data_IF_812189162296
#
_entry.id   IF_812189162296
#
_cell.length_a   1.000
_cell.length_b   1.000
_cell.length_c   1.000
_cell.angle_alpha   90.00
_cell.angle_beta   90.00
_cell.angle_gamma   90.00
#
_symmetry.space_group_name_H-M   'P 1'
#
loop_
_entity.id
_entity.type
_entity.pdbx_description
1 polymer ?
#
# COMPACT_ATOMS: atom_id res chain seq x y z
N UNK A 1 12.40 18.03 -29.29
CA UNK A 1 11.05 17.37 -29.35
C UNK A 1 11.28 16.37 -30.88
N UNK A 2 11.21 15.24 -30.30
CA UNK A 2 10.79 13.99 -31.59
C UNK A 2 9.47 13.88 -31.90
N UNK A 3 8.92 13.94 -32.81
CA UNK A 3 7.92 13.44 -33.15
C UNK A 3 7.53 12.51 -34.32
N UNK A 4 6.90 11.28 -34.06
CA UNK A 4 6.62 10.53 -35.25
C UNK A 4 5.82 8.86 -34.56
N UNK A 5 5.56 8.05 -35.51
CA UNK A 5 4.81 6.51 -35.40
C UNK A 5 5.67 6.16 -34.21
N UNK A 6 7.22 5.79 -34.76
CA UNK A 6 8.20 5.17 -33.68
C UNK A 6 9.13 6.07 -33.18
N UNK A 7 9.86 6.09 -31.90
CA UNK A 7 10.78 7.15 -31.68
C UNK A 7 11.94 6.29 -30.66
N UNK A 8 12.92 6.18 -30.97
CA UNK A 8 13.92 5.91 -29.93
C UNK A 8 14.99 7.09 -29.96
N UNK A 9 15.21 7.16 -28.55
CA UNK A 9 16.12 8.28 -28.20
C UNK A 9 17.38 7.81 -27.16
N UNK A 10 18.37 7.85 -27.28
CA UNK A 10 19.63 7.37 -26.62
C UNK A 10 20.15 8.97 -26.18
N UNK A 11 20.00 9.72 -24.69
CA UNK A 11 20.14 10.69 -24.71
C UNK A 11 20.46 11.06 -23.40
N UNK A 12 20.59 12.40 -22.44
CA UNK A 12 20.74 13.02 -21.36
C UNK A 12 19.59 12.84 -21.39
N UNK A 13 18.64 13.84 -22.18
CA UNK A 13 17.36 14.66 -21.95
C UNK A 13 16.44 14.30 -23.69
N UNK A 14 15.05 13.77 -23.32
CA UNK A 14 13.93 13.69 -24.28
C UNK A 14 13.02 14.49 -23.90
N UNK A 15 12.43 14.46 -25.18
CA UNK A 15 10.74 15.26 -25.18
C UNK A 15 10.22 14.77 -26.51
N UNK A 16 9.44 13.38 -26.79
CA UNK A 16 9.19 12.50 -27.51
C UNK A 16 7.67 12.00 -27.78
N UNK A 17 6.76 12.88 -28.92
CA UNK A 17 5.48 12.29 -29.29
C UNK A 17 5.26 11.86 -30.09
N UNK A 18 4.67 10.14 -29.76
CA UNK A 18 4.24 9.21 -30.73
C UNK A 18 3.48 7.73 -30.09
N UNK A 19 3.25 7.20 -31.16
CA UNK A 19 2.51 5.87 -31.04
C UNK A 19 3.26 5.08 -29.43
N UNK A 20 4.64 4.95 -30.09
CA UNK A 20 5.73 3.87 -29.39
C UNK A 20 6.88 4.77 -29.39
N UNK A 21 7.32 4.72 -28.00
CA UNK A 21 8.38 5.61 -27.79
C UNK A 21 9.43 4.82 -26.60
N UNK A 22 10.51 4.73 -27.35
CA UNK A 22 11.73 4.06 -26.43
C UNK A 22 12.87 5.07 -26.31
N UNK A 23 13.08 5.27 -24.75
CA UNK A 23 14.06 5.97 -24.30
C UNK A 23 15.06 4.96 -23.34
N UNK A 24 16.28 5.73 -23.53
CA UNK A 24 17.11 5.31 -22.55
C UNK A 24 17.99 6.21 -22.39
N UNK A 25 17.57 7.48 -21.27
CA UNK A 25 18.65 8.46 -20.95
C UNK A 25 18.84 8.86 -19.83
N UNK A 26 19.31 9.91 -19.33
CA UNK A 26 18.73 10.17 -18.05
C UNK A 26 17.25 11.13 -17.24
N UNK A 27 16.92 11.59 -18.06
CA UNK A 27 15.72 12.12 -18.07
C UNK A 27 14.67 12.29 -19.51
N UNK A 28 13.11 11.98 -19.12
CA UNK A 28 12.34 12.03 -20.53
C UNK A 28 11.20 12.32 -19.97
N UNK A 29 10.03 12.96 -20.98
CA UNK A 29 9.05 13.50 -20.87
C UNK A 29 8.46 12.62 -22.48
N UNK A 30 7.43 11.80 -22.27
CA UNK A 30 6.87 11.05 -23.67
C UNK A 30 5.58 11.57 -23.46
N UNK A 31 4.49 11.06 -24.16
CA UNK A 31 3.38 11.38 -24.51
C UNK A 31 3.08 10.60 -25.46
N UNK A 32 2.30 9.05 -25.36
CA UNK A 32 2.25 8.17 -26.63
C UNK A 32 1.43 7.19 -26.23
N UNK A 33 0.51 6.21 -27.25
CA UNK A 33 0.25 5.22 -26.48
C UNK A 33 1.01 3.71 -25.88
N UNK A 34 2.07 4.18 -25.93
CA UNK A 34 3.34 2.68 -25.54
C UNK A 34 4.72 3.19 -25.67
N UNK A 35 5.30 3.36 -23.88
CA UNK A 35 5.91 4.20 -24.26
C UNK A 35 6.84 3.14 -22.88
N UNK A 36 8.38 2.94 -23.29
CA UNK A 36 9.05 2.05 -22.73
C UNK A 36 10.49 3.70 -22.08
N UNK A 37 10.90 3.53 -20.66
CA UNK A 37 12.07 4.37 -20.67
C UNK A 37 12.82 3.71 -19.55
N UNK A 38 14.02 3.76 -19.78
CA UNK A 38 15.35 3.39 -19.00
C UNK A 38 15.92 4.56 -18.64
N UNK A 39 15.97 4.79 -17.35
CA UNK A 39 16.64 6.44 -16.85
C UNK A 39 16.49 6.62 -15.55
N UNK A 40 16.89 7.94 -15.00
CA UNK A 40 16.69 8.11 -13.65
C UNK A 40 15.39 8.80 -13.23
N UNK A 41 14.88 9.33 -14.58
CA UNK A 41 13.97 10.03 -14.32
C UNK A 41 12.90 10.01 -15.73
N UNK A 42 11.34 9.71 -15.27
CA UNK A 42 10.16 9.45 -16.58
C UNK A 42 9.31 10.28 -15.72
N UNK A 43 8.71 11.10 -16.80
CA UNK A 43 7.44 11.67 -17.07
C UNK A 43 6.97 11.06 -18.16
N UNK A 44 5.86 10.05 -18.07
CA UNK A 44 4.96 9.97 -19.19
C UNK A 44 3.03 9.88 -19.31
N UNK A 45 2.62 9.66 -20.47
CA UNK A 45 1.30 10.19 -20.83
C UNK A 45 0.89 9.59 -21.66
N UNK A 46 -0.14 8.72 -21.20
CA UNK A 46 -0.71 7.64 -22.37
C UNK A 46 -1.09 6.00 -22.03
N UNK A 47 -1.62 5.47 -22.98
CA UNK A 47 -2.28 4.44 -22.24
C UNK A 47 -1.10 3.24 -21.82
N UNK A 48 -0.06 2.98 -22.20
CA UNK A 48 0.60 1.81 -21.31
C UNK A 48 2.16 2.63 -21.25
N UNK A 49 2.77 2.37 -20.23
CA UNK A 49 4.26 2.88 -19.91
C UNK A 49 4.50 1.96 -19.38
N UNK A 50 6.05 1.51 -19.20
CA UNK A 50 6.84 0.74 -18.57
C UNK A 50 8.45 1.59 -18.69
N UNK A 51 8.62 1.62 -17.29
CA UNK A 51 9.35 2.59 -16.60
C UNK A 51 11.02 1.39 -15.58
N UNK A 52 12.02 2.25 -16.03
CA UNK A 52 13.05 1.10 -15.25
C UNK A 52 13.71 3.02 -14.64
N UNK A 53 13.60 3.14 -13.40
CA UNK A 53 14.39 4.56 -12.82
C UNK A 53 14.11 4.83 -11.40
N UNK A 54 14.39 5.83 -10.55
CA UNK A 54 14.79 6.25 -9.80
C UNK A 54 13.57 7.41 -9.15
N UNK A 55 13.22 7.95 -10.11
CA UNK A 55 11.32 8.81 -10.44
C UNK A 55 11.09 8.78 -11.56
N UNK A 56 9.56 8.25 -11.00
CA UNK A 56 8.88 7.99 -12.16
C UNK A 56 7.52 8.86 -12.25
N UNK A 57 6.98 9.08 -13.20
CA UNK A 57 5.43 9.79 -12.91
C UNK A 57 5.02 8.90 -14.47
N UNK A 58 3.23 8.41 -14.52
CA UNK A 58 3.07 8.25 -15.09
C UNK A 58 1.53 8.55 -15.25
N UNK A 59 0.80 8.73 -16.17
CA UNK A 59 -0.49 9.23 -15.99
C UNK A 59 -1.11 8.11 -17.23
N UNK A 60 -2.25 7.24 -16.82
CA UNK A 60 -2.06 6.29 -18.01
C UNK A 60 -3.10 5.26 -17.65
N UNK A 61 -3.53 4.02 -18.24
CA UNK A 61 -4.60 3.22 -18.12
C UNK A 61 -3.51 1.82 -17.78
N UNK A 62 -2.82 1.39 -17.94
CA UNK A 62 -1.99 0.48 -17.58
C UNK A 62 -0.66 1.36 -17.39
N UNK A 63 0.01 0.69 -16.01
CA UNK A 63 1.67 1.28 -15.83
C UNK A 63 2.50 0.54 -14.89
N UNK A 64 3.32 -0.04 -15.45
CA UNK A 64 4.47 -1.25 -14.82
C UNK A 64 6.10 -0.47 -14.48
N UNK A 65 6.41 -0.14 -13.18
CA UNK A 65 7.12 0.45 -12.73
C UNK A 65 8.54 -0.04 -12.16
N UNK A 66 10.03 -0.11 -11.74
CA UNK A 66 11.07 -0.66 -11.20
C UNK A 66 11.77 0.69 -10.56
N UNK A 67 11.71 0.71 -9.82
CA UNK A 67 12.95 1.15 -9.03
C UNK A 67 12.67 1.88 -7.64
N UNK A 68 13.24 3.28 -7.38
CA UNK A 68 13.34 4.14 -5.93
C UNK A 68 11.72 4.80 -5.81
N UNK A 69 11.11 5.23 -6.52
CA UNK A 69 9.89 6.53 -6.68
C UNK A 69 9.00 6.23 -7.29
N UNK A 70 7.99 6.16 -7.71
CA UNK A 70 7.04 6.28 -8.59
C UNK A 70 5.60 6.62 -8.23
N UNK A 71 5.09 7.54 -9.01
CA UNK A 71 3.16 8.16 -8.74
C UNK A 71 2.74 8.22 -9.87
N UNK A 72 1.42 7.15 -9.95
CA UNK A 72 1.34 6.74 -11.27
C UNK A 72 -0.36 6.93 -10.52
N UNK A 73 -0.59 7.33 -11.83
CA UNK A 73 -2.27 7.90 -12.09
C UNK A 73 -2.70 6.83 -13.53
N UNK A 74 -4.04 5.91 -12.77
CA UNK A 74 -4.22 5.06 -14.00
C UNK A 74 -5.10 4.10 -13.66
N UNK A 75 -5.87 3.22 -14.48
CA UNK A 75 -6.61 1.78 -14.08
C UNK A 75 -6.12 0.37 -13.99
N UNK A 76 -5.15 0.20 -14.12
CA UNK A 76 -3.89 -0.70 -13.52
C UNK A 76 -2.27 -0.67 -13.44
N UNK A 77 -2.18 -0.29 -12.27
CA UNK A 77 -0.48 0.22 -11.56
C UNK A 77 0.00 -1.26 -10.95
N UNK A 78 1.38 -1.71 -11.21
CA UNK A 78 2.23 -2.49 -11.06
C UNK A 78 3.58 -1.45 -10.39
N UNK A 79 3.77 -1.44 -9.34
CA UNK A 79 5.37 -1.29 -8.69
C UNK A 79 6.25 -1.88 -7.52
N UNK A 80 7.39 -1.85 -8.18
CA UNK A 80 8.15 -2.88 -7.51
C UNK A 80 9.21 -1.56 -7.00
N UNK A 81 9.44 -1.18 -5.97
CA UNK A 81 10.39 0.05 -5.03
C UNK A 81 10.34 0.52 -3.76
N UNK A 82 10.49 1.18 -3.67
CA UNK A 82 11.03 1.81 -1.89
C UNK A 82 9.95 2.62 -1.57
N UNK A 83 9.51 3.68 -2.79
CA UNK A 83 8.19 3.74 -2.51
C UNK A 83 7.13 4.21 -3.15
N UNK A 84 6.03 4.06 -3.55
CA UNK A 84 4.80 4.25 -4.56
C UNK A 84 3.97 5.01 -3.76
N UNK A 85 3.24 5.87 -4.54
CA UNK A 85 1.88 6.78 -4.31
C UNK A 85 0.86 6.80 -6.19
N UNK A 86 -0.03 5.98 -5.79
CA UNK A 86 -0.75 5.18 -7.08
C UNK A 86 -2.47 6.19 -6.15
N UNK A 87 -2.68 6.11 -7.74
CA UNK A 87 -4.62 6.29 -7.45
C UNK A 87 -5.09 5.80 -8.82
N UNK A 88 -6.12 5.08 -8.42
CA UNK A 88 -6.88 4.33 -9.83
C UNK A 88 -7.60 3.05 -9.44
N UNK A 89 -8.35 2.18 -10.43
CA UNK A 89 -8.59 1.04 -9.60
C UNK A 89 -7.87 0.12 -9.05
N UNK A 90 -7.04 -0.36 -9.83
CA UNK A 90 -6.44 -1.65 -9.29
C UNK A 90 -4.95 -1.21 -9.01
N UNK A 91 -4.62 -1.46 -7.75
CA UNK A 91 -2.81 -1.27 -7.63
C UNK A 91 -2.33 -2.19 -7.27
N UNK A 92 -0.99 -3.01 -7.61
CA UNK A 92 -0.13 -4.30 -6.71
C UNK A 92 0.95 -3.04 -6.31
N UNK A 93 1.54 -3.28 -5.23
CA UNK A 93 3.11 -2.73 -4.84
C UNK A 93 3.59 -3.48 -4.19
N UNK A 94 5.11 -3.60 -4.39
CA UNK A 94 5.40 -4.42 -3.43
C UNK A 94 6.89 -3.18 -2.85
N UNK A 95 7.09 -3.07 -1.76
CA UNK A 95 7.81 -2.07 -1.40
C UNK A 95 7.60 -1.49 0.44
N UNK A 96 8.47 -0.76 0.65
CA UNK A 96 8.94 0.24 1.77
C UNK A 96 7.70 1.13 2.30
N UNK A 97 7.16 1.93 1.32
CA UNK A 97 6.37 2.62 1.94
C UNK A 97 5.09 3.07 0.62
N UNK A 98 4.03 2.37 1.33
CA UNK A 98 2.64 2.52 0.10
C UNK A 98 1.69 3.05 0.12
N UNK A 99 1.10 4.25 -0.74
CA UNK A 99 -0.03 5.15 -0.98
C UNK A 99 -0.81 4.63 -1.95
N UNK A 100 -1.93 4.43 -1.92
CA UNK A 100 -3.10 4.10 -2.55
C UNK A 100 -4.08 4.46 -2.69
N UNK A 101 -5.15 5.18 -3.29
CA UNK A 101 -6.49 5.18 -3.55
C UNK A 101 -6.80 4.15 -4.90
N UNK A 102 -7.73 3.95 -4.40
CA UNK A 102 -8.82 2.92 -5.23
C UNK A 102 -9.42 1.75 -4.96
N UNK A 103 -9.91 0.76 -5.98
CA UNK A 103 -11.06 -0.01 -5.81
C UNK A 103 -10.53 -1.41 -5.22
N UNK A 104 -9.49 -1.60 -5.92
CA UNK A 104 -8.23 -2.98 -5.18
C UNK A 104 -6.99 -3.09 -5.18
N UNK A 105 -6.92 -2.63 -4.09
CA UNK A 105 -5.34 -2.86 -3.72
C UNK A 105 -4.77 -3.70 -3.08
N UNK A 106 -3.17 -4.24 -3.70
CA UNK A 106 -2.16 -5.42 -2.77
C UNK A 106 -0.93 -4.56 -2.80
N UNK A 107 -0.58 -4.76 -1.43
CA UNK A 107 0.84 -4.25 -1.22
C UNK A 107 1.13 -5.93 -0.38
N UNK A 108 2.77 -5.67 -0.39
CA UNK A 108 3.65 -6.06 0.09
C UNK A 108 4.58 -5.31 0.14
N UNK A 109 5.27 -5.53 1.81
CA UNK A 109 5.86 -4.85 2.49
C UNK A 109 5.61 -4.15 3.49
N UNK A 110 6.53 -2.97 4.00
CA UNK A 110 6.92 -2.68 4.95
C UNK A 110 5.71 -2.10 5.82
N UNK A 111 5.37 -0.92 5.14
CA UNK A 111 3.86 0.15 5.81
C UNK A 111 3.23 0.38 4.60
N UNK A 112 2.10 0.29 4.82
CA UNK A 112 1.03 0.69 3.35
C UNK A 112 -0.27 1.87 4.12
N UNK A 113 -0.97 2.43 3.29
CA UNK A 113 -1.80 3.58 3.89
C UNK A 113 -2.90 3.32 2.53
N UNK A 114 -4.13 2.75 2.60
CA UNK A 114 -4.75 2.72 1.63
C UNK A 114 -6.39 3.67 2.00
N UNK A 115 -6.85 4.06 1.11
CA UNK A 115 -8.35 4.17 0.79
C UNK A 115 -8.64 3.98 -0.30
N UNK A 116 -10.19 2.98 -0.19
CA UNK A 116 -10.86 2.25 -1.09
C UNK A 116 -11.71 1.42 -0.98
N UNK A 117 -12.13 0.23 -1.66
CA UNK A 117 -13.28 -0.08 -1.78
C UNK A 117 -12.30 -1.71 -0.55
N UNK A 118 -11.19 -2.20 -1.80
CA UNK A 118 -10.87 -3.47 -1.07
C UNK A 118 -9.09 -3.35 -1.13
N UNK A 119 -8.63 -3.69 -0.04
CA UNK A 119 -7.32 -3.63 0.19
C UNK A 119 -6.45 -5.19 0.36
N UNK A 120 -5.52 -5.79 0.16
CA UNK A 120 -4.88 -6.99 0.91
C UNK A 120 -3.78 -6.19 1.16
N UNK A 121 -2.81 -6.55 2.14
CA UNK A 121 -1.72 -5.93 3.07
C UNK A 121 -0.98 -7.36 3.36
N UNK A 122 0.23 -7.29 2.99
CA UNK A 122 0.98 -8.14 4.16
C UNK A 122 2.35 -7.02 4.53
N UNK A 123 2.60 -7.20 5.65
CA UNK A 123 3.76 -6.55 5.75
C UNK A 123 3.88 -5.82 7.24
N UNK A 124 4.61 -5.28 7.72
CA UNK A 124 4.68 -4.83 8.99
C UNK A 124 3.62 -3.91 9.73
N UNK A 125 2.73 -3.07 9.00
CA UNK A 125 2.22 -1.75 8.97
C UNK A 125 1.07 -1.48 8.22
N UNK A 126 -0.45 -1.44 8.60
CA UNK A 126 -0.95 -1.11 7.41
C UNK A 126 -2.19 -0.31 7.89
N UNK A 127 -2.55 0.54 7.31
CA UNK A 127 -3.75 1.49 7.54
C UNK A 127 -5.09 1.56 6.22
N UNK A 128 -6.23 1.05 6.96
CA UNK A 128 -6.51 1.33 5.49
C UNK A 128 -8.48 1.75 5.68
N UNK A 129 -8.36 2.85 5.17
CA UNK A 129 -10.17 3.68 5.01
C UNK A 129 -11.24 3.00 3.86
N UNK A 130 -12.63 2.43 4.26
CA UNK A 130 -13.78 1.92 2.84
C UNK A 130 -13.97 0.68 3.57
N UNK A 131 -14.17 0.10 2.74
CA UNK A 131 -15.26 -1.17 2.99
C UNK A 131 -14.63 -2.34 3.11
N UNK A 132 -13.64 -3.14 2.47
CA UNK A 132 -12.90 -4.39 3.32
C UNK A 132 -11.42 -4.24 3.26
N UNK A 133 -10.83 -4.65 4.45
CA UNK A 133 -9.20 -4.69 4.28
C UNK A 133 -9.45 -6.32 4.95
N UNK A 134 -7.83 -6.63 4.12
CA UNK A 134 -7.34 -8.00 5.03
C UNK A 134 -5.76 -7.70 4.80
N UNK A 135 -5.47 -7.66 6.48
CA UNK A 135 -4.34 -7.42 6.71
C UNK A 135 -3.44 -8.53 7.31
N UNK A 136 -2.24 -8.73 7.00
CA UNK A 136 -1.54 -9.67 7.57
C UNK A 136 -0.19 -9.18 8.46
N UNK A 137 0.13 -8.99 9.57
CA UNK A 137 1.20 -8.13 9.94
C UNK A 137 1.20 -7.71 11.13
N UNK A 138 2.39 -6.84 11.82
CA UNK A 138 2.34 -6.53 12.97
C UNK A 138 1.55 -5.86 13.86
N UNK A 139 1.20 -4.66 12.91
CA UNK A 139 0.08 -3.32 13.35
C UNK A 139 -0.43 -2.82 12.31
N UNK A 140 -2.47 -3.14 12.89
CA UNK A 140 -2.49 -2.89 11.97
C UNK A 140 -3.80 -2.02 12.11
N UNK A 141 -4.48 -0.68 11.10
CA UNK A 141 -5.52 0.07 11.76
C UNK A 141 -6.56 0.12 10.59
N UNK A 142 -8.13 0.03 10.92
CA UNK A 142 -8.80 -0.14 9.61
C UNK A 142 -10.51 0.60 10.24
N UNK A 143 -10.35 1.46 9.38
CA UNK A 143 -11.81 2.19 9.51
C UNK A 143 -12.75 2.03 8.13
N UNK A 144 -13.76 1.40 8.36
CA UNK A 144 -14.84 1.10 7.54
C UNK A 144 -15.75 -0.37 7.79
N UNK A 145 -16.35 -0.95 6.90
CA UNK A 145 -17.44 -1.99 6.78
C UNK A 145 -16.92 -3.57 7.18
N UNK A 146 -15.36 -3.88 6.95
CA UNK A 146 -15.14 -5.05 7.18
C UNK A 146 -13.34 -5.10 7.50
N UNK A 147 -13.04 -6.01 8.14
CA UNK A 147 -11.39 -6.24 8.48
C UNK A 147 -11.18 -7.75 8.97
N UNK A 148 -10.12 -8.07 7.87
CA UNK A 148 -9.52 -9.72 8.65
C UNK A 148 -8.24 -8.74 8.76
N UNK A 149 -7.66 -8.93 10.27
CA UNK A 149 -6.50 -9.03 10.26
C UNK A 149 -5.57 -10.01 11.02
N UNK A 150 -4.60 -10.30 10.47
CA UNK A 150 -3.68 -11.10 11.40
C UNK A 150 -2.63 -10.76 11.61
N UNK A 151 -2.56 -11.31 13.47
CA UNK A 151 -0.93 -11.23 13.69
C UNK A 151 -0.55 -9.75 14.82
N UNK A 152 0.49 -9.07 15.41
CA UNK A 152 0.12 -8.64 16.62
C UNK A 152 -0.72 -7.78 17.03
N UNK A 153 -1.21 -6.73 16.73
CA UNK A 153 -2.03 -5.85 16.90
C UNK A 153 -2.70 -5.14 15.78
N UNK A 154 -4.09 -4.82 16.21
CA UNK A 154 -4.69 -4.63 15.25
C UNK A 154 -5.97 -3.66 15.67
N UNK A 155 -6.67 -2.37 15.34
CA UNK A 155 -7.47 -1.83 15.47
C UNK A 155 -8.49 -1.25 14.44
N UNK A 156 -9.93 -1.48 14.48
CA UNK A 156 -10.75 -1.40 14.03
C UNK A 156 -11.92 -1.09 14.35
N UNK A 157 -12.29 0.47 13.45
CA UNK A 157 -13.60 0.95 13.76
C UNK A 157 -14.29 1.06 12.33
N UNK A 158 -15.65 0.31 12.97
CA UNK A 158 -16.91 0.03 12.05
C UNK A 158 -17.48 -1.28 12.32
N UNK A 159 -18.26 -1.93 11.01
CA UNK A 159 -19.43 -2.77 11.24
C UNK A 159 -19.06 -4.30 11.96
N UNK A 160 -17.72 -4.35 11.05
CA UNK A 160 -17.45 -6.07 11.30
C UNK A 160 -16.13 -6.17 11.07
N UNK A 161 -15.36 -6.83 12.22
CA UNK A 161 -14.15 -7.34 12.30
C UNK A 161 -13.67 -8.66 12.66
N UNK A 162 -12.65 -9.26 12.31
CA UNK A 162 -12.50 -10.42 12.40
C UNK A 162 -10.92 -10.14 13.01
N UNK A 163 -10.18 -10.62 13.85
CA UNK A 163 -8.98 -10.83 14.95
C UNK A 163 -8.24 -11.80 15.00
N UNK A 164 -6.85 -12.38 14.35
CA UNK A 164 -6.19 -13.61 15.20
C UNK A 164 -4.79 -12.70 15.66
N UNK A 165 -4.75 -13.18 16.60
CA UNK A 165 -3.29 -12.96 17.31
C UNK A 165 -3.61 -12.23 18.48
N UNK A 166 -2.33 -11.31 18.90
CA UNK A 166 -2.30 -11.78 20.33
C UNK A 166 -2.88 -9.73 20.79
N UNK A 167 -3.62 -8.67 20.05
CA UNK A 167 -4.00 -7.81 20.92
C UNK A 167 -5.08 -7.19 19.71
N UNK A 168 -6.42 -7.01 19.99
CA UNK A 168 -7.27 -6.26 19.03
C UNK A 168 -8.50 -5.40 19.80
N UNK A 169 -7.80 -3.95 19.55
CA UNK A 169 -9.22 -3.22 19.42
C UNK A 169 -10.43 -3.23 18.83
N UNK A 170 -11.97 -3.22 18.99
CA UNK A 170 -12.52 -3.35 18.09
C UNK A 170 -13.75 -1.77 18.37
N UNK A 171 -14.23 -1.33 17.96
CA UNK A 171 -15.08 0.01 18.02
C UNK A 171 -16.35 -0.31 17.04
N UNK A 172 -17.59 -0.97 17.23
CA UNK A 172 -18.81 -1.50 16.63
C UNK A 172 -19.38 -2.38 16.71
N UNK A 173 -19.85 -2.54 15.42
CA UNK A 173 -21.37 -3.75 15.64
C UNK A 173 -21.01 -4.94 15.71
N UNK A 174 -19.96 -5.25 15.44
CA UNK A 174 -19.84 -6.94 15.60
C UNK A 174 -18.20 -7.09 15.35
N UNK A 175 -17.70 -8.11 16.21
CA UNK A 175 -16.45 -8.30 16.22
C UNK A 175 -16.39 -9.56 17.03
N UNK A 176 -14.92 -10.32 16.13
CA UNK A 176 -14.44 -11.78 16.45
C UNK A 176 -13.21 -11.50 16.46
N UNK A 177 -12.41 -12.11 18.35
CA UNK A 177 -10.99 -11.66 18.47
C UNK A 177 -10.90 -13.62 19.02
N UNK A 178 -9.63 -14.03 18.13
CA UNK A 178 -9.01 -15.11 18.66
C UNK A 178 -7.89 -15.01 18.57
N UNK A 179 -7.16 -15.16 20.08
CA UNK A 179 -5.90 -14.86 20.45
C UNK A 179 -5.72 -14.58 22.19
N UNK A 180 -4.88 -14.11 22.45
CA UNK A 180 -4.34 -13.86 24.15
C UNK A 180 -4.87 -12.87 24.55
N UNK A 181 -5.11 -11.89 24.26
CA UNK A 181 -5.72 -10.48 24.66
C UNK A 181 -6.99 -9.54 23.73
N UNK A 182 -8.24 -10.39 23.89
CA UNK A 182 -9.12 -9.72 23.07
C UNK A 182 -9.59 -8.82 24.09
N UNK A 183 -10.10 -7.15 23.85
CA UNK A 183 -11.00 -6.52 24.33
C UNK A 183 -11.65 -6.12 23.56
N UNK A 184 -13.38 -6.04 23.95
CA UNK A 184 -14.17 -5.54 23.36
C UNK A 184 -15.14 -4.68 24.30
N UNK A 185 -15.31 -3.53 23.94
CA UNK A 185 -15.65 -2.45 24.80
C UNK A 185 -16.98 -2.45 24.68
N UNK A 186 -17.43 -3.56 24.66
CA UNK A 186 -19.27 -3.85 25.12
C UNK A 186 -20.50 -2.93 26.01
N UNK A 187 -20.96 -1.99 25.48
CA UNK A 187 -22.23 -1.45 26.07
C UNK A 187 -23.14 -2.33 26.89
N UNK A 188 -22.79 -3.37 27.86
CA UNK A 188 -23.22 -3.78 28.65
C UNK A 188 -22.74 -5.41 28.41
N UNK A 189 -21.97 -5.64 29.38
CA UNK A 189 -21.25 -6.36 31.00
C UNK A 189 -20.14 -6.98 31.48
N UNK A 190 -20.01 -6.04 32.64
CA UNK A 190 -18.21 -5.54 33.63
C UNK A 190 -17.60 -6.98 33.38
N UNK A 191 -16.31 -6.74 32.60
CA UNK A 191 -15.43 -7.30 33.29
C UNK A 191 -13.81 -6.33 33.28
N UNK A 192 -12.62 -6.59 33.82
CA UNK A 192 -11.76 -5.65 34.01
C UNK A 192 -11.15 -5.12 32.94
N UNK A 193 -10.60 -4.35 32.54
CA UNK A 193 -9.04 -3.56 32.10
C UNK A 193 -7.85 -4.42 31.75
N UNK A 194 -7.34 -4.88 31.02
CA UNK A 194 -5.87 -4.56 31.30
C UNK A 194 -5.32 -3.84 29.53
N UNK A 195 -4.41 -2.96 30.17
CA UNK A 195 -3.61 -1.82 28.66
C UNK A 195 -3.03 -2.28 28.65
N UNK A 196 -2.47 -2.38 27.04
CA UNK A 196 -1.38 -3.01 26.52
C UNK A 196 -0.02 -1.66 27.21
N UNK A 197 0.37 -1.72 28.56
CA UNK A 197 1.35 -1.46 28.91
C UNK A 197 2.84 -1.56 29.14
N UNK A 198 3.38 -1.35 28.17
CA UNK A 198 5.14 -1.23 27.97
C UNK A 198 5.80 -2.12 29.39
N UNK A 199 6.68 -3.68 28.56
CA UNK A 199 7.49 -3.97 28.94
C UNK A 199 8.52 -2.71 29.52
N UNK A 200 8.58 -3.22 30.94
CA UNK A 200 10.10 -2.93 31.67
C UNK A 200 9.89 -3.16 32.86
N UNK A 201 10.54 -4.18 33.29
CA UNK A 201 11.65 -4.40 34.40
C UNK A 201 10.58 -4.63 36.15
N UNK A 202 10.27 -5.60 36.40
CA UNK A 202 11.02 -6.19 37.70
C UNK A 202 11.12 -7.54 37.95
N UNK A 203 12.53 -8.19 38.17
CA UNK A 203 12.57 -9.28 38.57
C UNK A 203 12.92 -9.23 39.97
N UNK A 204 11.60 -10.06 40.92
CA UNK A 204 11.71 -10.72 42.25
C UNK A 204 11.24 -11.26 42.47
N UNK A 205 12.01 -12.82 42.56
CA UNK A 205 11.82 -14.35 43.69
C UNK A 205 10.65 -14.33 44.40
N UNK A 206 9.93 -15.12 43.99
CA UNK A 206 9.17 -15.50 45.82
C UNK A 206 9.88 -16.15 45.99
N UNK A 207 9.06 -16.20 47.49
CA UNK A 207 10.03 -16.83 48.63
C UNK A 207 8.80 -17.26 49.46
N UNK A 208 8.64 -18.81 49.37
CA UNK A 208 7.79 -19.50 50.29
C UNK A 208 7.73 -19.11 52.07
N UNK A 209 6.68 -18.88 52.63
CA UNK A 209 6.25 -19.22 54.12
C UNK A 209 6.10 -20.82 54.47
#
# INVERSE_FOLDING_TARGET
>A
MNEGSSIRNEGSSARNEGSSIRNEGSSARNEGSSIRNEGSSAKNEGSSARNEGSSIRNEGSSTDNEGSSARNEGSSIRNEGSSARNEGSSARNEGSSIRNEGSSIRNEGSSAENEGSSAENEGSSAKNEGSNARNEGSSTEKEGSGAGNEGSSARNEGSSAMNEGSCAENEGSSAGNEGSSGGNEDNGIFFLFYSCLAVKNTSHVSRMQ
#
